data_IF_812201619207
#
_entry.id   IF_812201619207
#
_cell.length_a   1.000
_cell.length_b   1.000
_cell.length_c   1.000
_cell.angle_alpha   90.00
_cell.angle_beta   90.00
_cell.angle_gamma   90.00
#
_symmetry.space_group_name_H-M   'P 1'
#
loop_
_entity.id
_entity.type
_entity.pdbx_description
1 polymer ?
#
# COMPACT_ATOMS: atom_id res chain seq x y z
N UNK A 1 10.99 -37.74 -17.31
CA UNK A 1 11.06 -36.34 -18.03
C UNK A 1 10.06 -35.45 -18.07
N UNK A 2 8.76 -35.65 -18.08
CA UNK A 2 7.49 -34.44 -17.85
C UNK A 2 8.10 -33.80 -16.53
N UNK A 3 7.84 -34.82 -15.54
CA UNK A 3 8.88 -33.74 -13.97
C UNK A 3 9.88 -33.35 -14.08
N UNK A 4 10.62 -33.76 -14.60
CA UNK A 4 12.13 -32.55 -14.27
C UNK A 4 12.01 -31.59 -15.62
N UNK A 5 11.36 -31.74 -16.26
CA UNK A 5 10.93 -30.61 -17.03
C UNK A 5 10.54 -28.95 -16.60
N UNK A 6 9.23 -29.43 -15.57
CA UNK A 6 8.32 -29.13 -14.81
C UNK A 6 9.52 -28.52 -13.60
N UNK A 7 9.99 -29.20 -13.19
CA UNK A 7 10.64 -28.33 -12.03
C UNK A 7 11.92 -27.29 -12.22
N UNK A 8 12.22 -27.48 -14.04
CA UNK A 8 13.20 -26.69 -14.02
C UNK A 8 12.43 -25.37 -14.53
N UNK A 9 10.92 -25.03 -15.03
CA UNK A 9 10.21 -23.91 -15.19
C UNK A 9 9.53 -23.40 -13.75
N UNK A 10 9.46 -24.55 -13.06
CA UNK A 10 9.11 -23.78 -11.37
C UNK A 10 10.36 -23.11 -10.82
N UNK A 11 11.30 -23.32 -10.84
CA UNK A 11 13.12 -23.16 -10.34
C UNK A 11 13.08 -21.47 -11.28
N UNK A 12 12.78 -21.54 -12.63
CA UNK A 12 12.91 -20.12 -13.39
C UNK A 12 11.96 -19.05 -13.00
N UNK A 13 11.07 -19.72 -12.68
CA UNK A 13 9.85 -18.34 -12.37
C UNK A 13 9.89 -18.14 -11.56
N UNK A 14 10.40 -19.13 -9.97
CA UNK A 14 10.92 -18.39 -8.67
C UNK A 14 12.01 -17.47 -9.29
N UNK A 15 13.01 -17.46 -9.85
CA UNK A 15 14.16 -17.11 -9.72
C UNK A 15 13.40 -15.29 -10.74
N UNK A 16 12.81 -15.56 -11.71
CA UNK A 16 12.22 -13.89 -12.07
C UNK A 16 11.30 -13.14 -11.24
N UNK A 17 10.46 -14.29 -10.50
CA UNK A 17 9.62 -13.40 -8.95
C UNK A 17 10.79 -13.15 -8.47
N UNK A 18 12.25 -13.06 -7.85
CA UNK A 18 12.78 -13.27 -6.79
C UNK A 18 13.75 -11.63 -7.47
N UNK A 19 13.85 -11.87 -8.98
CA UNK A 19 14.80 -11.13 -9.82
C UNK A 19 13.94 -9.18 -9.69
N UNK A 20 12.02 -9.58 -9.93
CA UNK A 20 11.43 -8.71 -10.07
C UNK A 20 11.26 -8.38 -8.81
N UNK A 21 10.84 -9.10 -7.47
CA UNK A 21 11.11 -8.06 -5.87
C UNK A 21 12.22 -7.69 -5.68
N UNK A 22 13.56 -7.78 -6.40
CA UNK A 22 14.81 -7.15 -6.14
C UNK A 22 15.05 -5.91 -7.10
N UNK A 23 14.34 -6.06 -8.47
CA UNK A 23 13.72 -4.69 -8.76
C UNK A 23 13.32 -3.56 -8.19
N UNK A 24 12.05 -3.95 -7.81
CA UNK A 24 10.43 -3.13 -7.32
C UNK A 24 11.78 -2.65 -6.00
N UNK A 25 12.58 -3.23 -5.58
CA UNK A 25 13.24 -2.61 -4.18
C UNK A 25 14.30 -1.81 -4.65
N UNK A 26 15.15 -1.92 -5.39
CA UNK A 26 15.81 -1.58 -6.17
C UNK A 26 15.03 0.29 -6.70
N UNK A 27 13.92 0.17 -7.66
CA UNK A 27 13.34 0.97 -7.72
C UNK A 27 12.77 2.08 -6.92
N UNK A 28 12.33 1.18 -5.57
CA UNK A 28 11.69 2.26 -4.20
C UNK A 28 12.99 2.53 -3.76
N UNK A 29 14.09 2.08 -3.67
CA UNK A 29 15.20 2.93 -2.91
C UNK A 29 15.84 3.89 -3.76
N UNK A 30 15.72 3.71 -5.14
CA UNK A 30 16.38 4.41 -6.33
C UNK A 30 15.76 5.40 -6.68
N UNK A 31 14.26 5.75 -6.67
CA UNK A 31 14.19 6.43 -7.01
C UNK A 31 14.01 6.76 -9.09
N UNK A 32 13.56 5.37 -9.29
CA UNK A 32 13.79 4.94 -10.47
C UNK A 32 12.57 4.79 -11.16
N UNK A 33 12.11 6.07 -12.26
CA UNK A 33 10.63 5.79 -12.79
C UNK A 33 10.41 4.97 -13.40
N UNK A 34 11.24 4.24 -14.75
CA UNK A 34 10.71 3.10 -15.68
C UNK A 34 12.22 2.13 -15.52
N UNK A 35 11.97 0.60 -15.73
CA UNK A 35 12.97 -0.17 -15.98
C UNK A 35 12.93 -0.81 -16.94
N UNK A 36 13.45 -0.61 -18.00
CA UNK A 36 13.13 -1.15 -19.59
C UNK A 36 14.09 -2.33 -19.44
N UNK A 37 13.94 -3.28 -20.28
CA UNK A 37 14.58 -4.34 -20.63
C UNK A 37 15.02 -4.90 -22.11
N UNK A 38 15.58 -4.03 -23.24
CA UNK A 38 15.49 -4.53 -24.48
C UNK A 38 16.60 -5.06 -24.62
N UNK A 39 16.85 -5.98 -25.73
CA UNK A 39 17.75 -6.71 -26.21
C UNK A 39 19.02 -7.06 -25.43
N UNK A 40 18.68 -7.45 -24.18
CA UNK A 40 19.77 -8.01 -23.29
C UNK A 40 19.92 -6.70 -22.08
N UNK A 41 20.00 -5.52 -22.36
CA UNK A 41 20.35 -4.31 -21.75
C UNK A 41 19.29 -3.58 -21.23
N UNK A 42 19.74 -3.51 -19.63
CA UNK A 42 19.22 -2.95 -18.64
C UNK A 42 19.12 -1.39 -19.05
N UNK A 43 18.09 -0.75 -19.09
CA UNK A 43 18.20 0.83 -19.27
C UNK A 43 17.24 1.28 -17.57
N UNK A 44 17.85 2.08 -17.29
CA UNK A 44 17.17 2.65 -15.91
C UNK A 44 16.87 4.16 -16.35
N UNK A 45 15.66 4.50 -16.04
CA UNK A 45 15.30 5.69 -15.90
C UNK A 45 14.86 6.48 -15.09
N UNK A 46 16.18 7.21 -14.22
CA UNK A 46 16.10 8.31 -13.34
C UNK A 46 15.35 9.29 -13.07
N UNK A 47 14.56 9.92 -12.15
CA UNK A 47 13.80 11.08 -11.88
C UNK A 47 15.18 12.18 -11.43
N UNK A 48 15.80 12.96 -11.81
CA UNK A 48 16.72 13.83 -11.18
C UNK A 48 16.08 14.31 -10.40
N UNK A 49 15.05 14.65 -9.89
CA UNK A 49 13.96 15.88 -9.34
C UNK A 49 14.27 15.40 -8.04
N UNK A 50 13.99 13.91 -7.86
CA UNK A 50 13.93 13.23 -6.31
C UNK A 50 15.44 12.95 -5.61
N UNK A 51 16.53 12.99 -6.73
CA UNK A 51 17.84 12.60 -6.55
C UNK A 51 18.64 13.82 -5.09
N UNK A 52 17.77 15.13 -5.19
CA UNK A 52 18.11 16.32 -3.81
C UNK A 52 17.27 16.17 -2.73
N UNK A 53 16.83 14.85 -2.42
CA UNK A 53 16.40 14.59 -1.15
C UNK A 53 16.98 13.50 -0.25
N UNK A 54 17.68 12.81 -1.27
CA UNK A 54 18.25 11.50 -0.68
C UNK A 54 19.65 11.87 0.87
N UNK A 55 20.14 12.65 0.44
CA UNK A 55 21.41 13.50 1.43
C UNK A 55 20.18 13.55 2.95
N UNK A 56 19.53 14.54 3.21
CA UNK A 56 18.86 14.42 4.43
C UNK A 56 17.67 13.52 4.27
N UNK A 57 18.24 12.87 5.74
CA UNK A 57 17.34 11.50 6.34
C UNK A 57 15.97 11.66 6.35
N UNK A 58 15.23 11.01 5.14
CA UNK A 58 13.61 11.42 4.99
C UNK A 58 13.22 10.67 6.84
N UNK A 59 13.11 11.54 7.70
CA UNK A 59 11.72 11.56 8.34
C UNK A 59 10.41 11.27 7.30
N UNK A 60 9.96 9.74 7.09
CA UNK A 60 8.86 9.80 6.49
C UNK A 60 7.86 10.36 7.64
N UNK A 61 7.81 11.69 7.87
CA UNK A 61 6.99 12.07 8.78
C UNK A 61 5.69 11.53 7.97
N UNK A 62 4.66 10.70 7.80
CA UNK A 62 3.45 10.49 7.52
C UNK A 62 2.77 11.79 7.05
N UNK A 63 2.16 11.88 5.91
CA UNK A 63 1.85 13.21 5.25
C UNK A 63 1.19 14.03 5.94
N UNK A 64 1.64 15.04 6.13
CA UNK A 64 1.76 16.26 7.51
C UNK A 64 0.14 16.12 7.80
N UNK A 65 -0.42 15.63 8.61
CA UNK A 65 -1.52 15.95 9.23
C UNK A 65 -1.91 16.62 10.02
N UNK A 66 -1.37 18.17 9.38
CA UNK A 66 -1.61 19.63 9.94
C UNK A 66 -2.88 19.77 10.86
N UNK A 67 -2.43 20.04 12.32
CA UNK A 67 -3.63 19.88 13.31
C UNK A 67 -4.48 21.33 12.84
N UNK A 68 -4.08 21.97 12.10
CA UNK A 68 -4.99 23.77 11.99
C UNK A 68 -5.82 23.64 10.87
N UNK A 69 -6.92 23.25 11.24
CA UNK A 69 -8.37 23.57 10.68
C UNK A 69 -8.77 24.65 11.12
N UNK A 70 -9.09 25.76 10.46
CA UNK A 70 -9.26 27.54 10.86
C UNK A 70 -10.88 27.33 11.02
N UNK A 71 -11.45 25.92 10.93
CA UNK A 71 -12.86 25.58 10.60
C UNK A 71 -13.42 24.61 12.30
N UNK A 72 -13.74 24.95 12.94
CA UNK A 72 -14.32 24.62 14.28
C UNK A 72 -13.75 22.99 14.58
N UNK A 73 -12.88 23.19 15.75
CA UNK A 73 -12.17 22.13 16.56
C UNK A 73 -12.73 20.94 16.45
N UNK A 74 -12.31 20.05 15.05
CA UNK A 74 -12.00 18.66 14.77
C UNK A 74 -11.12 18.08 16.09
N UNK A 75 -11.60 16.77 16.47
CA UNK A 75 -10.30 16.76 17.47
C UNK A 75 -9.33 16.12 16.74
N UNK A 76 -8.03 15.80 17.39
CA UNK A 76 -6.78 15.26 16.20
C UNK A 76 -6.84 14.64 15.48
N UNK A 77 -7.54 13.33 16.36
CA UNK A 77 -7.48 11.82 15.59
C UNK A 77 -9.00 11.80 14.45
N UNK A 78 -9.75 12.85 14.47
CA UNK A 78 -10.59 12.92 13.91
C UNK A 78 -10.86 13.52 12.57
N UNK A 79 -10.14 14.53 12.87
CA UNK A 79 -9.08 15.25 11.60
C UNK A 79 -8.03 14.42 10.73
N UNK A 80 -7.14 13.57 11.62
CA UNK A 80 -6.63 12.62 11.07
C UNK A 80 -7.51 11.50 10.26
N UNK A 81 -8.76 11.04 10.87
CA UNK A 81 -9.61 10.01 9.53
C UNK A 81 -10.09 10.77 8.61
N UNK A 82 -10.54 12.08 8.75
CA UNK A 82 -11.07 12.86 7.52
C UNK A 82 -9.66 12.68 6.30
N UNK A 83 -8.81 13.31 6.53
CA UNK A 83 -7.70 13.62 6.09
C UNK A 83 -7.32 12.43 5.11
N UNK A 84 -7.22 11.21 6.21
CA UNK A 84 -7.37 9.84 5.95
C UNK A 84 -8.02 9.46 4.19
N UNK A 85 -9.26 9.65 4.45
CA UNK A 85 -10.36 10.04 3.60
C UNK A 85 -9.60 10.63 2.43
N UNK A 86 -9.76 11.91 2.42
CA UNK A 86 -9.14 12.62 1.52
C UNK A 86 -7.88 12.61 0.81
N UNK A 87 -7.00 11.95 1.52
CA UNK A 87 -5.62 11.42 0.69
C UNK A 87 -6.34 10.15 -0.73
N UNK A 88 -7.12 9.99 -0.80
CA UNK A 88 -7.76 8.80 -1.25
C UNK A 88 -8.48 9.67 -2.22
N UNK A 89 -8.97 10.56 -2.28
CA UNK A 89 -10.36 11.15 -3.15
C UNK A 89 -9.86 11.47 -4.61
N UNK A 90 -10.65 11.39 -5.33
CA UNK A 90 -12.31 10.24 -5.29
C UNK A 90 -12.59 9.23 -4.98
N UNK A 91 -11.30 8.65 -4.98
CA UNK A 91 -11.74 6.72 -4.59
C UNK A 91 -12.63 6.73 -3.36
N UNK A 92 -13.48 5.73 -3.84
CA UNK A 92 -13.95 5.50 -2.23
C UNK A 92 -13.32 4.65 -1.22
N UNK A 93 -12.85 5.00 0.32
CA UNK A 93 -12.06 4.12 0.69
C UNK A 93 -12.85 3.28 1.91
N UNK A 94 -12.21 2.09 2.11
CA UNK A 94 -12.54 1.16 3.27
C UNK A 94 -11.94 1.84 4.86
N UNK A 95 -12.55 1.59 5.72
CA UNK A 95 -12.84 1.96 7.04
C UNK A 95 -11.60 1.43 7.98
N UNK A 96 -11.07 0.12 6.96
CA UNK A 96 -9.67 -0.39 7.22
C UNK A 96 -8.03 0.25 6.73
N UNK A 97 -8.50 0.85 5.73
CA UNK A 97 -7.53 1.89 5.00
C UNK A 97 -7.33 3.05 5.92
N UNK A 98 -8.94 3.52 6.40
CA UNK A 98 -8.98 4.90 7.46
C UNK A 98 -8.39 4.53 8.34
N UNK A 99 -8.60 3.74 8.88
CA UNK A 99 -8.17 3.07 10.31
C UNK A 99 -6.32 3.28 10.22
N UNK A 100 -5.90 2.25 9.58
CA UNK A 100 -4.21 2.22 8.90
C UNK A 100 -3.43 4.00 8.83
N UNK A 101 -4.22 4.78 8.04
CA UNK A 101 -3.84 5.95 7.83
C UNK A 101 -4.00 7.25 8.60
N UNK A 102 -5.07 6.68 9.33
CA UNK A 102 -5.39 7.74 10.60
C UNK A 102 -4.23 7.53 11.79
N UNK A 103 -3.80 6.60 11.87
CA UNK A 103 -3.40 5.77 12.99
C UNK A 103 -4.47 5.33 14.65
N UNK A 104 -5.56 5.40 13.56
CA UNK A 104 -7.05 5.42 14.74
C UNK A 104 -7.11 4.01 14.88
N UNK A 105 -7.26 2.82 15.86
CA UNK A 105 -7.09 1.73 15.98
C UNK A 105 -8.80 1.65 15.52
N UNK A 106 -9.33 0.58 14.76
CA UNK A 106 -10.73 0.59 14.26
C UNK A 106 -11.65 -0.27 15.29
N UNK A 107 -11.17 -0.97 16.41
CA UNK A 107 -11.98 -1.36 17.51
C UNK A 107 -12.03 -0.43 18.42
N UNK A 108 -11.50 1.08 18.85
CA UNK A 108 -11.39 1.51 19.64
C UNK A 108 -13.10 2.82 19.12
N UNK A 109 -13.22 2.81 20.44
CA UNK A 109 -14.41 3.44 20.51
C UNK A 109 -13.73 5.30 19.88
N UNK A 110 -13.35 5.63 20.20
CA UNK A 110 -12.53 6.83 19.12
C UNK A 110 -12.71 6.77 17.75
N UNK A 111 -12.25 5.81 17.05
CA UNK A 111 -12.54 5.51 15.62
C UNK A 111 -13.88 5.81 15.43
N UNK A 112 -14.81 4.89 16.39
CA UNK A 112 -16.56 4.64 15.80
C UNK A 112 -17.08 6.14 16.17
N UNK A 113 -17.04 6.49 17.37
CA UNK A 113 -17.32 8.01 17.41
C UNK A 113 -17.06 9.07 16.35
N UNK A 114 -15.66 8.81 15.84
CA UNK A 114 -15.05 9.69 14.44
C UNK A 114 -15.76 9.44 13.47
N UNK A 115 -15.78 7.96 12.78
CA UNK A 115 -16.95 8.20 11.70
C UNK A 115 -18.35 8.22 11.87
N UNK A 116 -18.79 8.03 13.24
CA UNK A 116 -20.14 8.51 13.07
C UNK A 116 -20.37 10.37 13.41
N UNK A 117 -19.29 11.19 14.18
CA UNK A 117 -19.32 12.33 14.05
C UNK A 117 -19.44 12.84 12.49
N UNK A 118 -17.93 12.42 12.11
CA UNK A 118 -18.27 13.10 10.12
C UNK A 118 -18.55 13.33 9.55
N UNK A 119 -19.89 11.55 9.59
CA UNK A 119 -20.98 11.61 9.26
C UNK A 119 -22.09 11.97 9.43
N UNK A 120 -22.11 12.77 10.30
CA UNK A 120 -23.37 13.59 10.87
C UNK A 120 -23.19 15.04 10.63
N UNK A 121 -21.67 15.19 10.86
CA UNK A 121 -21.30 16.80 10.14
C UNK A 121 -21.62 16.97 8.24
N UNK A 122 -22.18 16.13 8.03
CA UNK A 122 -21.81 15.95 6.68
C UNK A 122 -20.69 15.76 5.77
N UNK A 123 -19.38 15.37 6.61
CA UNK A 123 -18.19 15.43 5.67
C UNK A 123 -17.68 14.44 5.35
N UNK A 124 -18.62 13.38 5.60
CA UNK A 124 -18.21 11.79 4.58
C UNK A 124 -19.84 10.65 4.32
N UNK A 125 -19.82 10.64 3.40
CA UNK A 125 -20.93 9.59 3.15
C UNK A 125 -20.35 8.22 3.07
N UNK A 126 -21.30 6.93 3.33
CA UNK A 126 -21.03 5.62 3.29
C UNK A 126 -21.35 5.59 1.87
N UNK A 127 -21.00 4.89 1.70
CA UNK A 127 -21.40 3.82 0.02
C UNK A 127 -20.94 2.49 0.12
N UNK A 128 -21.40 1.72 -0.25
CA UNK A 128 -21.35 0.31 -0.17
C UNK A 128 -19.43 -0.33 0.61
N UNK A 129 -19.99 0.20 1.97
CA UNK A 129 -18.85 0.09 3.34
C UNK A 129 -17.95 0.57 2.96
N UNK A 130 -17.61 1.11 2.23
CA UNK A 130 -16.85 2.45 1.72
C UNK A 130 -17.10 3.43 2.24
N UNK A 131 -15.91 4.69 2.33
CA UNK A 131 -16.24 6.12 2.91
C UNK A 131 -15.75 6.48 1.93
N UNK A 132 -16.56 7.98 1.59
CA UNK A 132 -16.20 8.93 0.02
C UNK A 132 -16.76 10.21 1.25
N UNK A 133 -15.57 11.33 0.82
CA UNK A 133 -15.40 12.87 1.08
C UNK A 133 -16.40 13.51 0.54
N UNK A 134 -17.09 14.21 1.00
CA UNK A 134 -18.01 15.23 0.87
C UNK A 134 -17.06 16.81 -0.12
N UNK A 135 -17.90 17.56 -0.22
CA UNK A 135 -17.02 18.98 -0.48
C UNK A 135 -17.07 19.56 0.56
N UNK A 136 -18.00 19.75 1.80
CA UNK A 136 -18.17 19.96 3.47
C UNK A 136 -16.75 19.43 3.70
N UNK A 137 -16.50 18.11 3.59
CA UNK A 137 -15.45 17.22 4.17
C UNK A 137 -13.96 17.91 3.68
N UNK A 138 -13.86 17.88 2.29
CA UNK A 138 -12.44 18.10 1.66
C UNK A 138 -12.19 19.79 2.57
N UNK A 139 -13.03 20.57 2.25
CA UNK A 139 -12.96 22.02 3.19
C UNK A 139 -12.42 21.94 4.40
N UNK A 140 -12.96 21.26 5.50
CA UNK A 140 -13.08 20.57 6.67
C UNK A 140 -11.55 19.85 7.20
N UNK A 141 -10.69 18.91 5.75
CA UNK A 141 -9.84 17.98 6.22
C UNK A 141 -8.60 19.20 5.96
N UNK A 142 -9.03 20.34 5.14
CA UNK A 142 -7.62 21.30 4.80
C UNK A 142 -7.04 20.69 3.87
N UNK A 143 -5.45 21.28 3.49
CA UNK A 143 -4.92 20.43 2.92
C UNK A 143 -4.21 19.30 3.28
N UNK A 144 -4.42 18.11 2.23
CA UNK A 144 -3.28 16.81 2.22
C UNK A 144 -3.00 16.49 0.92
N UNK A 145 -1.87 15.98 1.12
CA UNK A 145 -1.09 15.33 -0.44
C UNK A 145 -1.74 14.11 -0.25
N UNK A 146 -2.51 14.34 -1.58
CA UNK A 146 -2.91 13.08 -2.58
C UNK A 146 -2.18 11.85 -2.49
N UNK A 147 -2.60 10.58 -2.42
CA UNK A 147 -2.16 9.33 -2.77
C UNK A 147 -1.30 9.86 -3.84
N UNK A 148 -0.07 9.56 -4.31
CA UNK A 148 0.47 9.94 -5.46
C UNK A 148 -0.65 8.19 -6.70
N UNK A 149 -0.16 9.16 -7.64
CA UNK A 149 -0.95 8.14 -9.16
C UNK A 149 0.82 7.66 -9.59
N UNK A 150 1.84 7.95 -9.32
CA UNK A 150 2.80 7.39 -9.58
C UNK A 150 3.05 6.23 -8.76
N UNK A 151 3.17 4.97 -9.69
CA UNK A 151 2.85 3.88 -9.20
C UNK A 151 4.35 3.28 -7.84
N UNK A 152 5.78 3.70 -8.55
CA UNK A 152 7.09 4.02 -7.74
C UNK A 152 7.05 4.53 -6.83
N UNK A 153 5.94 5.49 -6.46
CA UNK A 153 6.15 6.67 -5.29
C UNK A 153 5.14 5.99 -4.32
N UNK A 154 3.97 5.54 -4.64
CA UNK A 154 2.70 4.76 -4.11
C UNK A 154 3.50 3.79 -3.24
N UNK A 155 4.34 2.55 -4.48
CA UNK A 155 4.76 1.19 -3.88
C UNK A 155 5.49 1.90 -2.88
N UNK A 156 6.73 2.72 -2.96
CA UNK A 156 7.47 3.87 -1.67
C UNK A 156 6.71 4.06 -0.45
N UNK A 157 5.86 4.45 -0.96
CA UNK A 157 4.37 4.91 0.86
C UNK A 157 4.11 3.86 1.74
N UNK A 158 3.73 2.88 0.47
CA UNK A 158 2.89 1.79 1.06
C UNK A 158 4.28 0.80 1.72
N UNK A 159 5.09 0.20 1.03
CA UNK A 159 6.17 -0.75 1.66
C UNK A 159 6.49 0.64 3.13
N UNK A 160 6.86 1.91 3.17
CA UNK A 160 7.30 2.95 4.38
C UNK A 160 6.45 2.51 5.77
N UNK A 161 5.38 2.27 5.23
CA UNK A 161 4.21 2.52 6.48
C UNK A 161 3.82 0.75 6.83
N UNK A 162 4.07 -0.16 6.13
CA UNK A 162 3.74 -1.28 6.55
C UNK A 162 4.92 -1.66 7.42
N UNK A 163 4.86 -3.17 8.09
CA UNK A 163 5.89 -3.46 9.07
C UNK A 163 6.41 -4.19 8.30
N UNK A 164 7.89 -4.72 8.82
CA UNK A 164 8.71 -4.81 7.95
C UNK A 164 8.30 -6.22 7.59
N UNK A 165 8.07 -7.35 8.07
CA UNK A 165 7.96 -8.34 7.78
C UNK A 165 6.23 -8.50 7.09
N UNK A 166 5.75 -7.61 6.69
CA UNK A 166 4.78 -7.43 5.66
C UNK A 166 4.57 -6.95 4.62
N UNK A 167 5.39 -5.71 4.56
CA UNK A 167 6.48 -5.36 3.19
C UNK A 167 7.17 -5.97 2.80
N UNK A 168 8.16 -7.43 3.01
CA UNK A 168 8.78 -8.24 2.40
C UNK A 168 7.77 -9.51 1.78
N UNK A 169 6.21 -9.83 2.02
CA UNK A 169 5.71 -10.16 1.82
C UNK A 169 5.14 -9.33 0.50
N UNK A 170 4.62 -8.60 0.74
CA UNK A 170 4.19 -7.32 -0.45
C UNK A 170 5.00 -7.35 -1.45
N UNK A 171 6.32 -7.13 -1.39
CA UNK A 171 6.94 -6.97 -2.59
C UNK A 171 7.14 -8.05 -3.08
N UNK A 172 7.19 -9.88 -2.60
CA UNK A 172 6.77 -10.91 -3.47
C UNK A 172 5.79 -10.83 -4.24
N UNK A 173 4.64 -10.77 -3.63
CA UNK A 173 3.27 -10.84 -4.76
C UNK A 173 3.61 -9.33 -5.59
N UNK A 174 4.11 -8.25 -5.42
CA UNK A 174 4.08 -6.91 -6.47
C UNK A 174 4.82 -8.21 -7.54
N UNK A 175 6.16 -8.61 -7.10
CA UNK A 175 7.01 -9.08 -8.10
C UNK A 175 6.49 -9.96 -9.28
N UNK A 176 5.15 -10.93 -8.42
CA UNK A 176 4.63 -11.79 -9.42
C UNK A 176 3.24 -11.05 -10.79
N UNK A 177 3.25 -9.85 -10.18
CA UNK A 177 2.14 -9.18 -11.24
C UNK A 177 2.60 -8.95 -12.73
N UNK A 178 1.84 -9.76 -13.57
CA UNK A 178 0.17 -9.36 -13.29
C UNK A 178 -0.27 -10.92 -13.10
N UNK A 179 0.85 -12.04 -12.93
CA UNK A 179 0.45 -13.51 -12.01
C UNK A 179 0.02 -13.51 -10.12
N UNK A 180 -0.65 -14.30 -10.38
CA UNK A 180 -0.54 -14.98 -8.86
C UNK A 180 0.42 -15.72 -8.68
N UNK A 181 0.70 -15.77 -7.20
CA UNK A 181 1.78 -16.52 -6.34
C UNK A 181 0.77 -17.34 -5.13
N UNK A 182 1.84 -18.10 -5.12
CA UNK A 182 1.34 -19.06 -3.95
C UNK A 182 1.83 -19.14 -2.44
N UNK A 183 1.26 -19.08 -1.33
CA UNK A 183 1.67 -18.98 -0.63
C UNK A 183 3.53 -19.77 0.13
N UNK A 184 3.12 -20.63 -0.43
CA UNK A 184 4.99 -21.35 0.00
C UNK A 184 6.03 -20.72 -0.80
N UNK A 185 5.53 -19.85 -2.07
CA UNK A 185 6.38 -19.41 -2.53
C UNK A 185 6.57 -17.68 -2.31
N UNK A 186 5.82 -17.13 -1.68
CA UNK A 186 5.22 -16.18 -0.67
C UNK A 186 6.41 -16.18 0.45
N UNK A 187 6.12 -17.60 1.12
CA UNK A 187 6.83 -17.80 2.70
C UNK A 187 8.38 -17.70 2.42
N UNK A 188 8.82 -18.72 1.11
CA UNK A 188 10.39 -19.02 0.57
C UNK A 188 11.18 -17.67 0.52
N UNK A 189 10.37 -16.47 -0.80
CA UNK A 189 10.82 -15.68 -0.86
C UNK A 189 10.87 -14.40 0.04
N UNK A 190 9.54 -14.36 1.04
CA UNK A 190 9.90 -13.31 1.61
C UNK A 190 10.58 -13.50 3.12
N UNK A 191 11.17 -15.04 3.33
CA UNK A 191 11.91 -15.49 4.32
C UNK A 191 10.83 -15.30 6.25
N UNK A 192 9.75 -15.34 5.45
CA UNK A 192 8.92 -15.31 7.01
C UNK A 192 7.85 -16.90 6.85
N UNK A 193 8.29 -17.58 7.87
CA UNK A 193 8.10 -19.13 7.55
C UNK A 193 5.98 -19.14 7.33
N UNK A 194 5.45 -19.22 6.36
CA UNK A 194 4.13 -19.65 6.18
C UNK A 194 3.58 -19.90 7.95
N UNK A 195 3.48 -21.20 8.49
CA UNK A 195 3.20 -21.83 9.88
C UNK A 195 3.04 -21.06 10.95
N UNK A 196 3.70 -19.57 11.07
CA UNK A 196 4.19 -18.93 12.22
C UNK A 196 2.41 -17.92 11.86
N UNK A 197 2.42 -17.25 13.09
CA UNK A 197 1.23 -15.96 13.21
C UNK A 197 1.77 -14.56 12.27
N UNK A 198 2.69 -14.45 12.29
CA UNK A 198 3.70 -13.55 11.72
C UNK A 198 3.09 -13.52 9.91
N UNK A 199 2.83 -14.81 9.33
CA UNK A 199 2.99 -14.91 8.33
C UNK A 199 1.04 -14.60 7.84
N UNK A 200 0.35 -15.46 9.10
CA UNK A 200 -0.62 -15.45 8.07
C UNK A 200 -1.50 -13.72 8.70
N UNK A 201 -1.01 -13.18 9.76
CA UNK A 201 -1.32 -11.89 10.10
C UNK A 201 -0.98 -11.11 8.90
N UNK A 202 -0.19 -10.89 8.21
CA UNK A 202 0.70 -10.03 7.18
C UNK A 202 -0.60 -10.72 6.29
N UNK A 203 -0.75 -11.26 5.83
CA UNK A 203 -1.42 -11.82 4.73
C UNK A 203 -3.08 -11.72 4.77
N UNK A 204 -3.28 -11.69 5.68
CA UNK A 204 -4.80 -11.15 6.05
C UNK A 204 -4.74 -9.76 6.05
N UNK A 205 -3.68 -9.15 6.56
CA UNK A 205 -4.01 -7.80 6.88
C UNK A 205 -3.48 -7.05 5.70
N UNK A 206 -2.51 -7.67 4.45
CA UNK A 206 -2.32 -6.98 2.85
C UNK A 206 -3.81 -6.63 2.12
N UNK A 207 -4.69 -7.74 2.43
CA UNK A 207 -6.06 -8.04 2.05
C UNK A 207 -6.96 -7.10 2.65
N UNK A 208 -7.04 -6.39 3.78
CA UNK A 208 -8.00 -5.86 4.72
C UNK A 208 -7.50 -4.65 3.95
N UNK A 209 -6.18 -4.27 3.43
CA UNK A 209 -5.75 -3.02 3.05
C UNK A 209 -5.87 -2.99 1.45
N UNK A 210 -6.70 -4.05 0.82
CA UNK A 210 -6.62 -3.66 -0.65
C UNK A 210 -5.82 -3.99 -1.28
N UNK A 211 -4.52 -4.16 -0.75
CA UNK A 211 -3.17 -4.02 -1.72
C UNK A 211 -2.61 -5.45 -2.47
N UNK A 212 -3.43 -7.55 -1.91
CA UNK A 212 -3.41 -7.96 -2.57
C UNK A 212 -5.18 -8.71 -2.63
N UNK A 213 -5.62 -9.19 -3.63
CA UNK A 213 -6.51 -10.21 -3.35
C UNK A 213 -6.25 -12.47 -2.85
N UNK A 214 -7.40 -12.76 -2.86
CA UNK A 214 -7.03 -14.04 -3.53
C UNK A 214 -7.51 -14.55 -4.43
N UNK A 215 -6.99 -15.17 -5.21
CA UNK A 215 -7.54 -15.53 -6.26
C UNK A 215 -8.16 -17.05 -6.41
N UNK A 216 -7.32 -17.65 -5.61
CA UNK A 216 -7.82 -19.38 -5.47
C UNK A 216 -7.41 -19.64 -4.26
N UNK A 217 -7.40 -20.74 -3.22
CA UNK A 217 -7.19 -21.07 -1.99
C UNK A 217 -5.57 -20.97 -2.06
N UNK A 218 -5.01 -20.02 -1.03
CA UNK A 218 -3.48 -20.15 -1.36
C UNK A 218 -2.82 -19.02 -2.09
N UNK A 219 -3.50 -18.26 -3.26
CA UNK A 219 -3.19 -17.87 -4.08
C UNK A 219 -3.12 -16.65 -3.87
N UNK A 220 -2.22 -15.67 -4.03
CA UNK A 220 -2.98 -13.83 -4.37
C UNK A 220 -2.08 -13.18 -5.16
N UNK A 221 -3.26 -12.48 -5.86
CA UNK A 221 -2.16 -11.41 -6.74
C UNK A 221 -2.39 -9.51 -6.07
N UNK A 222 -2.17 -8.82 -6.58
CA UNK A 222 -1.91 -7.75 -6.17
C UNK A 222 -3.28 -6.79 -6.97
N UNK A 223 -3.84 -6.01 -6.23
CA UNK A 223 -5.42 -5.50 -6.48
C UNK A 223 -4.90 -4.51 -8.14
N UNK A 224 -5.73 -4.81 -8.81
CA UNK A 224 -5.72 -3.64 -10.09
C UNK A 224 -5.82 -2.19 -9.67
N UNK A 225 -6.56 -1.82 -8.44
CA UNK A 225 -6.86 -0.59 -8.52
C UNK A 225 -5.66 -0.53 -7.52
N UNK A 226 -4.64 -1.07 -7.40
CA UNK A 226 -2.94 -0.48 -7.13
C UNK A 226 -2.16 -0.85 -7.58
N UNK A 227 -2.45 -1.01 -8.98
CA UNK A 227 -1.73 -0.37 -10.28
C UNK A 227 -1.71 0.76 -11.32
N UNK A 228 -3.12 1.43 -10.61
CA UNK A 228 -3.96 2.48 -11.97
C UNK A 228 -3.37 3.47 -11.61
#
# INVERSE_FOLDING_TARGET
MRKEAQSKIDERDKEIIRLRGIIVKIMALANIEAVNLSDSKLTLTINPNIASGLNKGFEYKAPIISNNSEGGKLSGAWLRMLQAVKMFHPVPVSVEKISFWSDTGINKSTFKNGLSFLKSKGYIQKSDGNVVLTDEGDRAAGNVEAMPKDFNRMVEIWLNRLGPSWAEMFKVVLGAYPSDVHESSISELSGIERNKSTFKNGMSRLRTLNLIYETVKGRYRVCEEFMN
#
